data_IF_327371001754
#
_entry.id   IF_327371001754
#
_cell.length_a   1.000
_cell.length_b   1.000
_cell.length_c   1.000
_cell.angle_alpha   90.00
_cell.angle_beta   90.00
_cell.angle_gamma   90.00
#
_symmetry.space_group_name_H-M   'P 1'
#
loop_
_entity.id
_entity.type
_entity.pdbx_description
1 polymer ?
#
# COMPACT_ATOMS: atom_id res chain seq x y z
N UNK A 1 76.01 -36.23 -4.99
CA UNK A 1 74.44 -35.95 -4.31
C UNK A 1 74.39 -36.03 -2.96
N UNK A 2 74.02 -34.71 -2.47
CA UNK A 2 74.21 -35.00 -0.66
C UNK A 2 73.03 -36.42 -0.14
N UNK A 3 74.00 -36.85 0.53
CA UNK A 3 73.03 -37.84 1.09
C UNK A 3 71.65 -37.74 2.35
N UNK A 4 71.50 -36.49 2.28
CA UNK A 4 70.30 -35.52 3.28
C UNK A 4 69.52 -35.68 2.24
N UNK A 5 69.00 -35.62 1.39
CA UNK A 5 68.67 -35.56 -0.15
C UNK A 5 67.72 -37.15 -0.32
N UNK A 6 68.20 -37.89 0.11
CA UNK A 6 68.20 -39.20 -0.40
C UNK A 6 67.38 -39.91 0.98
N UNK A 7 67.51 -39.57 2.12
CA UNK A 7 66.44 -39.82 3.33
C UNK A 7 65.19 -38.61 3.73
N UNK A 8 65.66 -37.59 2.75
CA UNK A 8 64.36 -36.59 3.21
C UNK A 8 63.06 -36.85 2.04
N UNK A 9 63.95 -37.29 0.82
CA UNK A 9 62.96 -37.53 -0.67
C UNK A 9 61.56 -38.57 0.03
N UNK A 10 61.43 -39.26 0.80
CA UNK A 10 60.05 -39.96 0.77
C UNK A 10 59.29 -38.96 1.66
N UNK A 11 60.04 -38.37 2.75
CA UNK A 11 58.86 -37.49 3.39
C UNK A 11 58.33 -36.37 2.80
N UNK A 12 59.55 -35.79 2.16
CA UNK A 12 59.05 -34.82 1.20
C UNK A 12 57.83 -34.90 0.15
N UNK A 13 57.62 -36.24 -0.58
CA UNK A 13 57.07 -36.67 -1.41
C UNK A 13 55.92 -37.05 -0.45
N UNK A 14 55.54 -37.51 0.65
CA UNK A 14 54.59 -38.06 1.69
C UNK A 14 53.68 -37.08 2.17
N UNK A 15 54.29 -35.75 2.03
CA UNK A 15 53.98 -34.46 2.97
C UNK A 15 53.24 -33.87 1.84
N UNK A 16 53.99 -33.67 1.11
CA UNK A 16 53.30 -33.20 -0.22
C UNK A 16 51.61 -33.76 -0.82
N UNK A 17 51.57 -35.24 -0.90
CA UNK A 17 50.55 -35.85 -1.05
C UNK A 17 48.94 -35.53 -0.28
N UNK A 18 49.39 -35.12 0.80
CA UNK A 18 48.72 -35.49 1.96
C UNK A 18 48.28 -34.12 2.07
N UNK A 19 49.05 -32.72 1.78
CA UNK A 19 48.91 -31.51 1.41
C UNK A 19 47.80 -31.36 0.03
N UNK A 20 48.28 -32.37 -0.82
CA UNK A 20 47.31 -32.05 -2.13
C UNK A 20 46.04 -32.64 -1.69
N UNK A 21 46.08 -33.86 -0.97
CA UNK A 21 44.64 -35.03 -0.65
C UNK A 21 44.18 -33.46 -0.02
N UNK A 22 44.19 -32.62 1.68
CA UNK A 22 43.90 -31.85 2.32
C UNK A 22 43.40 -30.51 0.85
N UNK A 23 43.94 -30.30 0.04
CA UNK A 23 43.92 -29.18 -0.55
C UNK A 23 42.40 -29.25 -1.18
N UNK A 24 42.15 -30.87 -2.02
CA UNK A 24 41.43 -31.44 -2.73
C UNK A 24 40.32 -31.21 -1.67
N UNK A 25 39.80 -31.79 -0.27
CA UNK A 25 38.70 -31.73 0.50
C UNK A 25 38.64 -30.40 0.42
N UNK A 26 39.13 -29.39 0.92
CA UNK A 26 38.73 -28.01 1.16
C UNK A 26 38.06 -27.51 0.01
N UNK A 27 38.57 -27.89 -0.92
CA UNK A 27 38.64 -26.92 -2.14
C UNK A 27 36.75 -27.57 -3.01
N UNK A 28 36.88 -28.87 -2.48
CA UNK A 28 35.59 -29.92 -2.59
C UNK A 28 34.42 -29.35 -1.71
N UNK A 29 35.17 -28.67 -1.07
CA UNK A 29 33.97 -28.83 0.35
C UNK A 29 33.27 -27.15 0.18
N UNK A 30 34.27 -26.48 -0.39
CA UNK A 30 34.03 -25.02 -0.92
C UNK A 30 33.17 -25.15 -1.54
N UNK A 31 33.72 -25.66 -2.59
CA UNK A 31 32.65 -25.54 -3.89
C UNK A 31 31.31 -26.24 -3.89
N UNK A 32 30.72 -26.91 -3.00
CA UNK A 32 29.88 -27.67 -2.64
C UNK A 32 29.05 -26.52 -2.14
N UNK A 33 29.85 -26.04 -0.77
CA UNK A 33 29.30 -24.96 -0.08
C UNK A 33 28.72 -23.81 -0.76
N UNK A 34 29.54 -23.21 -1.91
CA UNK A 34 28.91 -22.02 -2.62
C UNK A 34 28.27 -22.49 -3.78
N UNK A 35 27.89 -23.91 -3.83
CA UNK A 35 26.52 -24.34 -4.95
C UNK A 35 25.52 -24.23 -4.23
N UNK A 36 25.63 -24.48 -2.88
CA UNK A 36 24.42 -24.41 -1.94
C UNK A 36 23.85 -23.17 -1.43
N UNK A 37 25.18 -22.40 -1.45
CA UNK A 37 24.45 -20.74 -1.28
C UNK A 37 24.12 -20.09 -2.40
N UNK A 38 24.93 -20.24 -3.60
CA UNK A 38 24.02 -19.67 -5.10
C UNK A 38 22.55 -20.16 -5.23
N UNK A 39 22.19 -21.83 -5.27
CA UNK A 39 20.98 -22.26 -5.15
C UNK A 39 20.18 -21.47 -4.11
N UNK A 40 20.70 -21.58 -2.93
CA UNK A 40 19.64 -20.84 -1.81
C UNK A 40 19.13 -19.54 -2.55
N UNK A 41 20.09 -18.15 -2.93
CA UNK A 41 19.76 -16.95 -3.38
C UNK A 41 18.77 -17.07 -4.42
N UNK A 42 19.01 -18.19 -5.50
CA UNK A 42 18.37 -18.39 -6.59
C UNK A 42 17.14 -18.24 -6.34
N UNK A 43 16.88 -19.92 -4.82
CA UNK A 43 15.22 -19.87 -4.93
C UNK A 43 14.78 -17.86 -3.94
N UNK A 44 15.51 -17.99 -3.12
CA UNK A 44 15.18 -16.09 -2.35
C UNK A 44 14.72 -15.70 -3.33
N UNK A 45 15.48 -15.32 -4.17
CA UNK A 45 15.23 -14.23 -5.55
C UNK A 45 13.92 -14.47 -6.25
N UNK A 46 13.62 -15.81 -6.66
CA UNK A 46 12.35 -16.62 -7.23
C UNK A 46 11.47 -16.45 -6.43
N UNK A 47 10.97 -16.42 -4.85
CA UNK A 47 10.40 -15.81 -4.20
C UNK A 47 9.88 -14.92 -3.92
N UNK A 48 10.99 -13.74 -4.23
CA UNK A 48 10.64 -11.89 -3.81
C UNK A 48 10.19 -11.96 -5.32
N UNK A 49 10.33 -12.12 -6.51
CA UNK A 49 9.34 -12.08 -7.51
C UNK A 49 8.41 -12.27 -7.73
N UNK A 50 8.28 -13.70 -7.36
CA UNK A 50 6.65 -13.74 -7.19
C UNK A 50 5.93 -13.20 -6.20
N UNK A 51 6.60 -12.74 -4.92
CA UNK A 51 6.00 -11.59 -3.63
C UNK A 51 5.65 -10.29 -4.70
N UNK A 52 7.12 -9.88 -5.49
CA UNK A 52 6.55 -8.33 -5.71
C UNK A 52 5.27 -8.68 -7.74
N UNK A 53 5.27 -10.00 -7.64
CA UNK A 53 3.90 -10.13 -8.68
C UNK A 53 2.58 -9.96 -7.85
N UNK A 54 2.82 -10.54 -6.71
CA UNK A 54 1.43 -10.59 -6.39
C UNK A 54 1.05 -9.50 -6.20
N UNK A 55 1.83 -8.50 -5.12
CA UNK A 55 1.40 -7.51 -4.94
C UNK A 55 1.44 -6.38 -6.02
N UNK A 56 1.88 -6.58 -7.35
CA UNK A 56 1.59 -5.74 -8.40
C UNK A 56 -0.04 -6.14 -9.14
N UNK A 57 -0.39 -7.67 -8.53
CA UNK A 57 -1.27 -8.32 -9.29
C UNK A 57 -2.94 -7.51 -8.42
N UNK A 58 -2.46 -7.12 -7.25
CA UNK A 58 -3.48 -6.95 -6.08
C UNK A 58 -3.28 -5.20 -6.62
N UNK A 59 -2.32 -4.21 -6.74
CA UNK A 59 -2.61 -3.08 -7.18
C UNK A 59 -2.99 -3.31 -8.32
N UNK A 60 -2.84 -3.75 -9.92
CA UNK A 60 -4.04 -3.69 -10.47
C UNK A 60 -5.27 -4.06 -10.32
N UNK A 61 -5.71 -4.94 -9.38
CA UNK A 61 -7.09 -4.96 -9.35
C UNK A 61 -7.84 -3.40 -8.78
N UNK A 62 -7.14 -3.32 -7.85
CA UNK A 62 -7.63 -1.64 -7.08
C UNK A 62 -7.77 -0.64 -7.67
N UNK A 63 -7.04 -0.83 -8.66
CA UNK A 63 -6.89 0.02 -10.11
C UNK A 63 -8.22 0.16 -10.56
N UNK A 64 -8.41 -1.36 -10.92
CA UNK A 64 -9.84 -1.58 -11.89
C UNK A 64 -10.59 -1.21 -11.38
N UNK A 65 -11.45 -1.56 -9.85
CA UNK A 65 -12.08 -1.27 -8.70
C UNK A 65 -12.60 0.06 -9.01
N UNK A 66 -11.19 0.80 -8.85
CA UNK A 66 -11.12 1.90 -8.59
C UNK A 66 -11.38 2.76 -10.18
N UNK A 67 -11.22 2.61 -11.45
CA UNK A 67 -11.85 3.15 -12.53
C UNK A 67 -13.59 2.39 -12.41
N UNK A 68 -13.84 1.36 -12.14
CA UNK A 68 -15.04 0.93 -12.33
C UNK A 68 -16.02 1.84 -10.90
N UNK A 69 -15.47 2.26 -9.71
CA UNK A 69 -16.43 2.68 -8.97
C UNK A 69 -16.61 4.13 -9.23
N UNK A 70 -15.55 4.74 -10.31
CA UNK A 70 -15.05 6.30 -10.78
C UNK A 70 -16.35 6.35 -12.05
N UNK A 71 -16.23 5.08 -12.63
CA UNK A 71 -17.63 5.21 -13.93
C UNK A 71 -19.19 5.03 -13.17
N UNK A 72 -19.15 4.60 -12.50
CA UNK A 72 -20.29 4.41 -11.72
C UNK A 72 -21.03 5.57 -10.89
N UNK A 73 -19.84 6.02 -10.51
CA UNK A 73 -20.38 7.80 -10.16
C UNK A 73 -20.61 8.67 -11.13
N UNK A 74 -19.35 8.92 -11.82
CA UNK A 74 -19.81 9.40 -13.35
C UNK A 74 -21.21 9.17 -13.66
N UNK A 75 -21.96 8.05 -13.93
CA UNK A 75 -23.21 7.40 -14.01
C UNK A 75 -24.19 8.20 -13.24
N UNK A 76 -23.92 8.19 -11.92
CA UNK A 76 -24.73 8.05 -11.17
C UNK A 76 -25.41 9.53 -10.85
N UNK A 77 -24.20 10.33 -10.52
CA UNK A 77 -23.89 12.02 -10.62
C UNK A 77 -25.26 12.50 -11.06
N UNK A 78 -24.72 12.39 -12.96
CA UNK A 78 -26.06 12.95 -13.67
C UNK A 78 -27.78 12.53 -13.49
N UNK A 79 -27.98 11.21 -13.25
CA UNK A 79 -28.96 11.00 -12.64
C UNK A 79 -29.73 11.61 -11.43
N UNK A 80 -28.95 11.52 -10.30
CA UNK A 80 -28.95 12.48 -9.54
C UNK A 80 -29.80 13.96 -9.62
N UNK A 81 -28.66 15.02 -10.23
CA UNK A 81 -29.22 16.00 -10.64
C UNK A 81 -30.88 16.06 -10.91
N UNK A 82 -30.68 15.15 -11.93
CA UNK A 82 -32.03 15.53 -12.70
C UNK A 82 -33.24 14.72 -11.85
N UNK A 83 -32.48 13.91 -11.19
CA UNK A 83 -34.32 13.20 -10.38
C UNK A 83 -34.41 14.65 -9.36
N UNK A 84 -33.54 15.59 -8.99
CA UNK A 84 -33.98 16.19 -7.68
C UNK A 84 -34.52 17.32 -8.41
N UNK A 85 -33.67 17.86 -9.60
CA UNK A 85 -34.80 19.30 -9.95
C UNK A 85 -36.26 18.30 -11.32
N UNK A 86 -36.28 17.07 -11.67
CA UNK A 86 -37.61 16.52 -11.75
C UNK A 86 -38.13 16.37 -10.78
N UNK A 87 -37.89 16.19 -9.06
CA UNK A 87 -38.82 16.22 -8.03
C UNK A 87 -39.20 17.41 -7.78
N UNK A 88 -38.38 18.61 -7.91
CA UNK A 88 -38.60 19.86 -7.33
C UNK A 88 -39.67 20.93 -8.26
N UNK A 89 -39.56 20.22 -9.99
CA UNK A 89 -40.76 21.09 -10.46
C UNK A 89 -42.14 20.03 -10.98
N UNK A 90 -42.06 18.24 -9.96
CA UNK A 90 -43.68 17.39 -10.59
C UNK A 90 -43.20 17.67 -9.00
N UNK A 91 -43.09 18.17 -8.04
CA UNK A 91 -43.59 18.26 -6.83
C UNK A 91 -42.97 18.98 -5.83
N UNK A 92 -43.41 20.64 -6.42
CA UNK A 92 -43.01 21.62 -5.84
C UNK A 92 -43.97 21.73 -4.27
N UNK A 93 -42.65 22.37 -3.59
CA UNK A 93 -43.01 22.70 -1.81
C UNK A 93 -44.07 23.32 -2.03
N UNK A 94 -45.46 23.28 -1.24
CA UNK A 94 -46.56 23.95 -1.32
C UNK A 94 -45.86 25.16 -0.68
N UNK A 95 -46.80 26.44 -1.24
CA UNK A 95 -46.02 27.45 -1.18
C UNK A 95 -46.00 28.01 0.30
N UNK A 96 -46.51 27.67 1.47
CA UNK A 96 -46.45 27.80 2.68
C UNK A 96 -44.84 27.65 3.31
N UNK A 97 -43.90 26.10 3.01
CA UNK A 97 -43.04 25.65 3.10
C UNK A 97 -42.10 26.12 2.39
N UNK A 98 -42.06 27.00 1.07
CA UNK A 98 -40.97 27.89 0.51
C UNK A 98 -40.69 29.25 1.64
N UNK A 99 -39.10 29.09 1.94
CA UNK A 99 -38.93 30.52 2.38
C UNK A 99 -38.80 31.56 1.58
N UNK A 100 -40.31 32.75 1.62
CA UNK A 100 -40.28 33.64 0.67
C UNK A 100 -39.19 34.82 1.17
N UNK A 101 -38.78 35.35 -0.34
CA UNK A 101 -37.63 37.05 0.40
C UNK A 101 -38.08 37.48 1.26
N UNK A 102 -39.17 38.36 1.67
CA UNK A 102 -39.57 38.82 3.15
C UNK A 102 -39.49 37.67 4.64
N UNK A 103 -39.74 36.75 4.46
CA UNK A 103 -39.14 35.52 5.41
C UNK A 103 -37.55 35.51 6.05
N UNK A 104 -36.69 35.20 4.63
CA UNK A 104 -35.47 34.98 4.68
C UNK A 104 -34.76 36.61 5.34
N UNK A 105 -35.04 37.78 5.03
CA UNK A 105 -34.91 39.20 4.94
C UNK A 105 -34.72 39.39 6.62
N UNK A 106 -36.36 38.49 7.17
CA UNK A 106 -36.86 38.57 8.44
C UNK A 106 -35.48 37.63 9.17
N UNK A 107 -35.21 36.72 8.97
CA UNK A 107 -34.12 35.70 9.96
C UNK A 107 -33.20 36.07 9.93
N UNK A 108 -32.37 36.78 8.45
CA UNK A 108 -31.07 37.73 8.43
C UNK A 108 -30.88 38.28 9.46
N UNK A 109 -32.04 39.11 9.67
CA UNK A 109 -32.42 40.42 10.55
C UNK A 109 -32.54 39.73 12.02
N UNK A 110 -32.95 38.74 12.54
CA UNK A 110 -33.04 38.26 13.86
C UNK A 110 -31.83 37.53 13.87
N UNK A 111 -31.01 37.19 12.91
CA UNK A 111 -29.55 36.33 13.35
C UNK A 111 -28.39 37.29 13.38
N UNK A 112 -28.54 38.50 12.67
CA UNK A 112 -27.75 39.80 13.11
C UNK A 112 -27.60 40.08 14.46
N UNK A 113 -29.45 40.64 14.74
CA UNK A 113 -29.73 40.87 16.09
C UNK A 113 -29.21 39.94 17.31
N UNK A 114 -29.37 38.71 17.09
CA UNK A 114 -28.74 37.81 18.03
C UNK A 114 -27.10 37.59 18.25
N UNK A 115 -26.54 37.61 16.63
CA UNK A 115 -25.19 38.06 16.91
C UNK A 115 -24.47 39.21 17.96
N UNK A 116 -25.22 40.44 17.64
CA UNK A 116 -25.01 41.49 18.08
C UNK A 116 -25.72 41.60 19.89
N UNK A 117 -26.30 40.46 20.33
CA UNK A 117 -26.93 40.54 21.73
C UNK A 117 -25.80 39.44 21.93
N UNK A 118 -24.42 39.02 21.41
CA UNK A 118 -23.64 38.03 21.79
C UNK A 118 -23.93 38.03 22.82
N UNK A 119 -24.63 36.73 23.50
CA UNK A 119 -24.53 35.75 24.56
C UNK A 119 -23.44 34.35 23.85
N UNK A 120 -22.18 34.49 24.60
CA UNK A 120 -21.60 33.50 23.72
C UNK A 120 -22.30 31.71 24.26
N UNK A 121 -23.18 31.23 23.40
CA UNK A 121 -23.17 30.04 23.10
C UNK A 121 -23.19 29.11 24.02
N UNK A 122 -22.94 27.72 23.97
CA UNK A 122 -22.43 26.33 24.36
C UNK A 122 -21.41 26.27 22.90
N UNK A 123 -20.35 25.63 23.73
CA UNK A 123 -19.80 25.35 22.74
C UNK A 123 -20.18 24.22 21.93
N UNK A 124 -20.40 23.93 20.62
CA UNK A 124 -21.06 22.96 19.87
C UNK A 124 -20.10 22.00 19.39
N UNK A 125 -20.64 20.37 20.45
CA UNK A 125 -19.76 19.89 20.05
C UNK A 125 -19.04 19.34 18.83
N UNK A 126 -18.03 18.96 18.46
CA UNK A 126 -17.82 18.66 17.23
C UNK A 126 -18.30 17.18 17.28
N UNK A 127 -19.41 16.70 16.65
CA UNK A 127 -19.87 15.34 16.37
C UNK A 127 -18.85 14.66 15.71
N UNK A 128 -18.09 13.47 16.11
CA UNK A 128 -17.85 12.98 15.11
C UNK A 128 -19.01 12.07 14.64
N UNK A 129 -17.94 12.82 13.09
CA UNK A 129 -18.57 11.81 11.90
C UNK A 129 -18.22 10.37 12.09
N UNK A 130 -19.29 9.26 12.07
CA UNK A 130 -19.27 8.21 12.51
C UNK A 130 -18.05 7.13 11.69
N UNK A 131 -17.79 6.68 12.07
CA UNK A 131 -16.97 5.20 11.95
C UNK A 131 -17.87 4.44 11.84
N UNK A 132 -18.32 4.12 10.47
CA UNK A 132 -19.26 2.99 10.31
C UNK A 132 -18.36 2.03 8.83
N UNK A 133 -18.18 0.83 9.55
CA UNK A 133 -17.53 0.03 9.11
C UNK A 133 -18.91 -0.75 7.79
#
# INVERSE_FOLDING_TARGET
>A
MNPFWRMAAPWVGGALVVLVLGAGVVLYGASRYSDGVAKANADHALAELNEFKAQTGRLAGIATSFEANVAALRDAEPKIIERYTRVEVQSPLPAGCRIDAGRLQHINEAGRLANTAGQPGPAVPSGARGDQR
#
